data_IF_566992410494
#
_entry.id   IF_566992410494
#
_cell.length_a   1.000
_cell.length_b   1.000
_cell.length_c   1.000
_cell.angle_alpha   90.00
_cell.angle_beta   90.00
_cell.angle_gamma   90.00
#
_symmetry.space_group_name_H-M   'P 1'
#
loop_
_entity.id
_entity.type
_entity.pdbx_description
1 polymer ?
#
# COMPACT_ATOMS: atom_id res chain seq x y z
N UNK A 1 1.56 6.71 0.46
CA UNK A 1 1.77 5.85 -0.66
C UNK A 1 0.71 5.61 -1.60
N UNK A 2 0.90 5.43 -2.67
CA UNK A 2 0.42 5.29 -4.26
C UNK A 2 0.01 3.62 -4.51
N UNK A 3 -1.02 3.43 -5.07
CA UNK A 3 -0.99 2.33 -5.39
C UNK A 3 -0.96 2.08 -6.83
N UNK A 4 -0.29 1.07 -7.56
CA UNK A 4 0.07 0.70 -9.37
C UNK A 4 -0.75 -0.07 -9.25
N UNK A 5 -1.32 0.18 -10.23
CA UNK A 5 -2.32 -0.68 -10.98
C UNK A 5 -2.13 -0.85 -12.72
N UNK A 6 -2.84 -2.32 -13.31
CA UNK A 6 -2.42 -2.33 -14.51
C UNK A 6 -3.54 -3.29 -14.92
N UNK A 7 -4.50 -2.99 -15.97
CA UNK A 7 -5.42 -3.87 -16.11
C UNK A 7 -6.30 -4.27 -15.32
N UNK A 8 -6.78 -2.95 -14.26
CA UNK A 8 -7.70 -3.03 -13.22
C UNK A 8 -7.12 -3.56 -12.07
N UNK A 9 -5.89 -4.41 -12.15
CA UNK A 9 -5.68 -5.10 -10.91
C UNK A 9 -4.14 -4.17 -10.19
N UNK A 10 -3.68 -4.02 -8.73
CA UNK A 10 -2.80 -3.94 -7.93
C UNK A 10 -1.68 -4.50 -8.08
N UNK A 11 -0.79 -4.12 -8.71
CA UNK A 11 0.12 -4.90 -9.26
C UNK A 11 1.45 -4.66 -8.46
N UNK A 12 1.11 -3.36 -7.39
CA UNK A 12 2.25 -2.75 -6.56
C UNK A 12 2.22 -1.75 -5.84
N UNK A 13 3.04 -1.29 -4.62
CA UNK A 13 2.73 0.05 -4.42
C UNK A 13 4.19 0.99 -4.11
N UNK A 14 3.50 2.27 -4.24
CA UNK A 14 5.14 3.39 -3.98
C UNK A 14 5.05 4.00 -3.12
N UNK A 15 5.49 4.05 -2.16
CA UNK A 15 5.78 4.51 -0.81
C UNK A 15 7.06 5.46 -0.67
N UNK A 16 7.04 6.45 0.64
CA UNK A 16 7.62 7.35 0.70
C UNK A 16 9.55 6.56 0.64
N UNK A 17 9.53 5.11 0.85
CA UNK A 17 10.77 4.63 1.56
C UNK A 17 11.03 4.24 -0.24
N UNK A 18 9.91 3.81 -0.82
CA UNK A 18 10.38 3.38 -2.53
C UNK A 18 11.18 4.80 -2.92
N UNK A 19 10.64 5.88 -2.87
CA UNK A 19 11.23 6.84 -3.47
C UNK A 19 12.76 7.43 -2.64
N UNK A 20 12.91 7.38 -1.60
CA UNK A 20 13.93 7.40 -0.81
C UNK A 20 15.04 6.53 -1.09
N UNK A 21 14.73 5.25 -1.33
CA UNK A 21 15.40 4.03 -2.25
C UNK A 21 16.24 4.37 -3.07
N UNK A 22 14.97 4.79 -4.29
CA UNK A 22 15.71 4.90 -5.98
C UNK A 22 16.65 6.51 -5.76
N UNK A 23 16.59 6.98 -5.26
CA UNK A 23 16.70 8.04 -4.89
C UNK A 23 18.52 8.17 -4.41
N UNK A 24 18.85 6.78 -3.22
CA UNK A 24 20.19 6.38 -2.60
C UNK A 24 20.80 5.94 -3.58
N UNK A 25 20.00 4.75 -4.51
CA UNK A 25 20.50 4.15 -5.85
C UNK A 25 21.15 4.60 -6.86
N UNK A 26 20.75 6.13 -6.98
CA UNK A 26 20.78 7.20 -8.12
C UNK A 26 19.97 6.50 -9.10
N UNK A 27 18.78 6.49 -9.18
CA UNK A 27 17.89 6.02 -10.04
C UNK A 27 17.38 7.53 -10.85
N UNK A 28 17.39 7.19 -11.76
CA UNK A 28 17.10 8.54 -12.44
C UNK A 28 15.06 8.37 -12.73
N UNK A 29 14.70 9.16 -11.42
CA UNK A 29 13.48 8.81 -11.62
C UNK A 29 12.17 9.49 -12.74
N UNK A 30 12.81 10.30 -13.10
CA UNK A 30 12.28 10.92 -14.81
C UNK A 30 12.42 9.61 -15.51
N UNK A 31 13.00 8.99 -15.87
CA UNK A 31 13.18 7.95 -17.14
C UNK A 31 13.11 6.93 -16.55
N UNK A 32 12.94 6.56 -15.59
CA UNK A 32 12.61 4.87 -15.13
C UNK A 32 10.84 5.18 -14.88
N UNK A 33 10.22 4.03 -15.04
CA UNK A 33 8.68 3.84 -14.87
C UNK A 33 8.52 4.05 -13.18
N UNK A 34 7.36 3.74 -13.00
CA UNK A 34 6.77 3.15 -11.58
C UNK A 34 7.35 1.91 -11.34
N UNK A 35 7.00 0.95 -12.30
CA UNK A 35 7.03 -0.78 -12.24
C UNK A 35 8.36 -1.14 -11.80
N UNK A 36 9.58 -0.10 -11.85
CA UNK A 36 10.59 -0.51 -12.03
C UNK A 36 11.22 -0.13 -10.13
N UNK A 37 10.21 0.72 -9.50
CA UNK A 37 11.19 1.31 -8.74
C UNK A 37 9.97 1.11 -7.29
N UNK A 38 8.81 0.47 -7.88
CA UNK A 38 7.79 0.09 -6.67
C UNK A 38 8.04 -1.21 -5.98
N UNK A 39 7.46 -1.67 -4.72
CA UNK A 39 7.39 -2.35 -3.99
C UNK A 39 6.47 -3.46 -4.47
N UNK A 40 6.91 -4.72 -5.13
CA UNK A 40 5.73 -5.46 -5.86
C UNK A 40 5.35 -6.27 -4.60
N UNK A 41 5.78 -6.92 -3.29
CA UNK A 41 5.31 -7.67 -2.24
C UNK A 41 4.65 -6.72 -1.40
N UNK A 42 3.21 -6.48 -1.12
CA UNK A 42 2.48 -5.56 0.03
C UNK A 42 1.12 -6.54 0.29
N UNK A 43 0.91 -6.23 1.62
CA UNK A 43 -0.15 -6.47 2.26
C UNK A 43 -1.47 -6.33 2.16
N UNK A 44 -2.66 -7.13 1.97
CA UNK A 44 -3.66 -6.76 1.61
C UNK A 44 -4.35 -7.94 2.45
N UNK A 45 -5.90 -6.86 2.89
CA UNK A 45 -7.02 -7.46 3.63
C UNK A 45 -8.12 -7.60 2.52
N UNK A 46 -8.77 -8.39 3.10
CA UNK A 46 -10.27 -8.29 2.47
C UNK A 46 -11.42 -7.44 3.02
N UNK A 47 -12.45 -6.73 2.25
CA UNK A 47 -13.17 -5.63 2.83
C UNK A 47 -14.41 -6.34 3.89
N UNK A 48 -14.09 -7.82 3.92
CA UNK A 48 -15.05 -8.48 4.51
C UNK A 48 -14.18 -8.49 6.16
N UNK A 49 -12.93 -8.63 6.16
CA UNK A 49 -11.97 -8.93 7.33
C UNK A 49 -12.72 -7.64 8.38
N UNK A 50 -12.32 -7.75 9.70
CA UNK A 50 -12.49 -6.90 10.61
C UNK A 50 -11.71 -5.63 10.67
N UNK A 51 -12.40 -4.84 11.00
CA UNK A 51 -10.85 -3.33 10.92
C UNK A 51 -9.85 -3.39 12.28
N UNK A 52 -10.26 -4.09 13.37
CA UNK A 52 -9.08 -4.71 14.28
C UNK A 52 -8.25 -5.68 13.60
N UNK A 53 -8.83 -6.09 13.04
CA UNK A 53 -7.21 -6.95 11.96
C UNK A 53 -6.58 -6.69 10.90
N UNK A 54 -7.15 -5.11 9.95
CA UNK A 54 -6.38 -4.43 10.02
C UNK A 54 -5.41 -3.57 10.67
N UNK A 55 -5.28 -3.19 11.50
CA UNK A 55 -4.91 -2.76 12.65
C UNK A 55 -4.06 -3.67 13.50
N UNK A 56 -4.25 -4.85 13.66
CA UNK A 56 -2.61 -6.11 13.81
C UNK A 56 -2.12 -6.20 13.09
N UNK A 57 -2.60 -6.00 11.51
CA UNK A 57 -1.45 -6.65 10.24
C UNK A 57 -0.35 -5.65 10.33
N UNK A 58 -1.01 -4.10 10.11
CA UNK A 58 -0.26 -2.80 10.22
C UNK A 58 0.37 -2.49 11.37
N UNK A 59 0.50 -3.13 12.81
CA UNK A 59 0.85 -3.23 13.48
C UNK A 59 2.40 -4.40 13.77
N UNK A 60 1.93 -5.90 13.34
CA UNK A 60 2.79 -6.96 12.82
C UNK A 60 4.10 -6.24 12.23
N UNK A 61 3.75 -6.04 11.06
CA UNK A 61 4.66 -5.54 9.99
C UNK A 61 5.15 -4.24 9.54
N UNK A 62 4.37 -3.56 11.16
CA UNK A 62 4.88 -1.66 10.66
C UNK A 62 4.97 -0.91 9.59
N UNK A 63 3.42 -1.49 9.23
CA UNK A 63 3.24 -0.77 8.32
C UNK A 63 1.86 0.41 8.69
N UNK A 64 1.36 1.70 7.81
CA UNK A 64 0.37 2.35 7.73
C UNK A 64 -0.96 1.95 7.01
N UNK A 65 -0.18 1.35 6.23
CA UNK A 65 -1.28 0.93 5.07
C UNK A 65 -1.66 0.17 4.35
N UNK A 66 -2.96 -0.66 4.31
CA UNK A 66 -2.70 -1.87 3.62
C UNK A 66 -3.63 -1.37 2.21
N UNK A 67 -3.43 -2.34 1.52
CA UNK A 67 -4.08 -3.20 0.11
C UNK A 67 -5.66 -3.88 0.86
N UNK A 68 -7.28 -2.67 0.43
CA UNK A 68 -8.25 -3.47 0.50
C UNK A 68 -8.75 -4.61 -0.80
N UNK A 69 -8.90 -5.59 -0.75
CA UNK A 69 -9.49 -6.53 -1.61
C UNK A 69 -10.66 -6.72 -1.40
N UNK A 70 -11.39 -6.07 -2.59
CA UNK A 70 -13.08 -5.55 -2.72
C UNK A 70 -13.53 -6.38 -3.61
N UNK A 71 -15.01 -6.73 -3.86
CA UNK A 71 -15.59 -7.33 -5.13
C UNK A 71 -15.20 -6.85 -6.22
N UNK A 72 -15.76 -5.78 -6.11
CA UNK A 72 -15.60 -4.85 -7.26
C UNK A 72 -14.40 -5.08 -7.93
N UNK A 73 -13.51 -5.67 -7.29
CA UNK A 73 -12.23 -4.95 -7.71
C UNK A 73 -11.58 -4.37 -7.96
N UNK A 74 -11.73 -2.81 -7.41
CA UNK A 74 -11.27 -1.56 -7.64
C UNK A 74 -10.28 -1.22 -6.57
N UNK A 75 -9.28 -0.62 -6.77
CA UNK A 75 -8.04 -0.34 -6.03
C UNK A 75 -8.07 0.30 -5.05
N UNK A 76 -8.37 -0.14 -3.77
CA UNK A 76 -8.95 0.97 -1.90
C UNK A 76 -7.40 0.08 -1.12
N UNK A 77 -7.55 1.46 -0.18
CA UNK A 77 -6.68 1.03 0.94
C UNK A 77 -7.43 1.77 2.00
N UNK A 78 -7.00 1.30 3.36
CA UNK A 78 -7.07 1.48 4.76
C UNK A 78 -6.04 1.98 4.88
N UNK A 79 -5.93 3.23 5.92
CA UNK A 79 -4.67 3.83 6.09
C UNK A 79 -4.86 3.89 7.89
N UNK A 80 -3.67 3.94 8.99
CA UNK A 80 -3.52 4.31 10.37
C UNK A 80 -4.61 4.57 10.70
N UNK A 81 -4.49 6.09 10.29
CA UNK A 81 -5.21 7.52 10.15
C UNK A 81 -6.20 7.00 10.51
N UNK A 82 -7.36 6.38 9.18
CA UNK A 82 -8.37 6.08 9.26
C UNK A 82 -8.94 5.30 10.58
N UNK A 83 -8.22 4.41 10.61
CA UNK A 83 -8.47 3.41 11.86
C UNK A 83 -8.45 4.50 13.03
N UNK A 84 -7.57 4.90 13.25
CA UNK A 84 -7.59 6.29 14.53
C UNK A 84 -8.97 7.31 14.52
N UNK A 85 -9.47 7.80 12.94
CA UNK A 85 -10.06 8.59 13.70
C UNK A 85 -11.54 7.98 13.79
N UNK A 86 -11.36 6.39 13.49
CA UNK A 86 -12.93 5.44 13.66
C UNK A 86 -12.84 5.04 15.15
N UNK A 87 -12.02 5.35 15.82
CA UNK A 87 -11.86 5.00 17.30
C UNK A 87 -11.16 3.41 17.27
N UNK A 88 -10.76 2.88 16.37
CA UNK A 88 -10.80 1.38 16.35
C UNK A 88 -9.47 1.22 17.03
N UNK A 89 -7.82 1.99 17.01
CA UNK A 89 -6.75 2.03 18.07
C UNK A 89 -7.00 3.06 18.73
#
# INVERSE_FOLDING_TARGET
MALVVNNKEVVGIFTDGDLRRALNQEIDIEKNSVSSVMTKKFISISENDLAIDAATLMEKNKIFTLNVLNHKKQPSVITMHQLLEFGII
#
